data_IF_708240211801
#
_entry.id   IF_708240211801
#
_cell.length_a   1.000
_cell.length_b   1.000
_cell.length_c   1.000
_cell.angle_alpha   90.00
_cell.angle_beta   90.00
_cell.angle_gamma   90.00
#
_symmetry.space_group_name_H-M   'P 1'
#
loop_
_entity.id
_entity.type
_entity.pdbx_description
1 polymer ?
#
# COMPACT_ATOMS: atom_id res chain seq x y z
N UNK A 1 -78.52 -27.11 -13.86
CA UNK A 1 -77.56 -27.14 -15.07
C UNK A 1 -75.93 -26.59 -15.34
N UNK A 2 -75.16 -27.78 -16.00
CA UNK A 2 -73.64 -27.17 -15.97
C UNK A 2 -73.36 -25.79 -16.09
N UNK A 3 -72.00 -25.42 -15.18
CA UNK A 3 -70.81 -25.53 -15.38
C UNK A 3 -69.17 -25.53 -14.65
N UNK A 4 -68.70 -26.36 -14.83
CA UNK A 4 -67.40 -26.94 -14.38
C UNK A 4 -66.12 -25.98 -14.72
N UNK A 5 -65.43 -24.91 -13.67
CA UNK A 5 -63.94 -24.38 -14.04
C UNK A 5 -63.06 -24.59 -13.07
N UNK A 6 -62.39 -25.56 -12.99
CA UNK A 6 -61.16 -25.93 -12.24
C UNK A 6 -59.80 -24.89 -12.68
N UNK A 7 -59.91 -23.92 -11.08
CA UNK A 7 -58.59 -23.64 -11.35
C UNK A 7 -57.31 -24.39 -10.08
N UNK A 8 -56.69 -25.17 -10.37
CA UNK A 8 -55.10 -24.63 -9.86
C UNK A 8 -54.35 -23.44 -9.75
N UNK A 9 -53.85 -23.20 -8.44
CA UNK A 9 -52.65 -21.82 -8.14
C UNK A 9 -52.15 -22.62 -7.27
N UNK A 10 -50.39 -22.94 -7.51
CA UNK A 10 -49.35 -23.07 -6.39
C UNK A 10 -48.81 -22.21 -5.66
N UNK A 11 -48.57 -21.93 -5.37
CA UNK A 11 -47.99 -20.53 -4.37
C UNK A 11 -47.61 -20.17 -3.34
N UNK A 12 -46.09 -20.84 -3.26
CA UNK A 12 -45.38 -20.95 -2.33
C UNK A 12 -45.44 -20.34 -0.54
N UNK A 13 -44.72 -20.68 0.50
CA UNK A 13 -44.47 -20.54 1.34
C UNK A 13 -43.51 -19.12 1.42
N UNK A 14 -43.76 -18.09 1.68
CA UNK A 14 -42.82 -17.15 2.29
C UNK A 14 -42.41 -17.24 3.68
N UNK A 15 -41.35 -17.50 3.94
CA UNK A 15 -40.57 -17.53 5.85
C UNK A 15 -40.77 -16.24 5.74
N UNK A 16 -40.57 -15.36 6.63
CA UNK A 16 -39.60 -14.22 6.88
C UNK A 16 -38.42 -14.29 7.66
N UNK A 17 -37.74 -14.54 6.92
CA UNK A 17 -36.18 -14.39 7.79
C UNK A 17 -35.98 -12.85 8.51
N UNK A 18 -35.91 -13.07 10.04
CA UNK A 18 -35.83 -11.67 10.89
C UNK A 18 -33.90 -11.86 10.35
N UNK A 19 -33.52 -10.86 9.87
CA UNK A 19 -32.34 -10.59 9.67
C UNK A 19 -32.06 -9.32 10.64
N UNK A 20 -31.36 -9.11 11.91
CA UNK A 20 -31.25 -8.51 12.74
C UNK A 20 -29.26 -8.45 12.49
N UNK A 21 -29.31 -7.53 11.58
CA UNK A 21 -27.46 -7.17 11.96
C UNK A 21 -27.70 -5.64 12.10
N UNK A 22 -27.26 -5.18 13.18
CA UNK A 22 -27.49 -3.61 13.85
C UNK A 22 -25.77 -4.23 14.14
N UNK A 23 -24.92 -3.47 13.75
CA UNK A 23 -23.76 -2.97 13.69
C UNK A 23 -23.46 -1.16 13.44
N UNK A 24 -24.10 -0.71 14.63
CA UNK A 24 -24.08 0.79 14.77
C UNK A 24 -22.88 0.41 15.82
N UNK A 25 -21.53 0.02 15.35
CA UNK A 25 -20.04 0.19 15.57
C UNK A 25 -19.81 1.71 15.69
N UNK A 26 -19.83 2.34 17.10
CA UNK A 26 -19.92 3.80 17.32
C UNK A 26 -18.39 3.74 16.68
N UNK A 27 -18.35 4.91 16.04
CA UNK A 27 -17.08 5.96 15.12
C UNK A 27 -16.63 6.12 16.36
N UNK A 28 -15.33 6.15 17.25
CA UNK A 28 -14.31 6.94 17.81
C UNK A 28 -14.05 8.09 17.43
N UNK A 29 -15.05 8.82 18.13
CA UNK A 29 -14.67 10.50 17.50
C UNK A 29 -12.94 10.35 17.67
N UNK A 30 -12.48 11.45 16.43
CA UNK A 30 -10.69 11.30 16.06
C UNK A 30 -10.75 12.49 17.00
N UNK A 31 -9.85 12.06 18.51
CA UNK A 31 -9.89 13.01 19.17
C UNK A 31 -9.11 14.15 18.32
N UNK A 32 -8.91 15.45 18.57
CA UNK A 32 -8.04 16.71 18.36
C UNK A 32 -6.79 16.14 18.91
N UNK A 33 -5.57 15.91 17.85
CA UNK A 33 -4.70 15.44 17.97
C UNK A 33 -3.77 14.02 17.71
N UNK A 34 -4.58 13.33 17.19
CA UNK A 34 -4.57 12.43 17.04
C UNK A 34 -4.58 12.32 15.58
N UNK A 35 -3.47 11.67 14.94
CA UNK A 35 -3.59 12.43 12.91
C UNK A 35 -4.44 10.68 12.91
N UNK A 36 -4.45 10.91 11.24
CA UNK A 36 -4.72 9.79 10.12
C UNK A 36 -5.02 8.18 11.06
N UNK A 37 -4.41 7.94 12.08
CA UNK A 37 -4.08 6.55 12.57
C UNK A 37 -3.57 7.07 14.10
N UNK A 38 -3.97 5.98 14.56
CA UNK A 38 -3.05 5.80 15.85
C UNK A 38 -1.91 5.05 16.32
N UNK A 39 -1.79 4.10 14.66
CA UNK A 39 0.02 3.23 15.21
C UNK A 39 0.95 4.64 14.99
N UNK A 40 1.92 3.86 15.45
CA UNK A 40 3.34 4.35 15.29
C UNK A 40 3.81 4.35 13.85
N UNK A 41 4.52 5.31 13.63
CA UNK A 41 4.71 6.23 12.80
C UNK A 41 6.16 6.68 12.40
N UNK A 42 7.08 6.74 11.37
CA UNK A 42 8.35 7.29 10.39
C UNK A 42 7.96 7.59 9.76
N UNK A 43 7.79 9.28 9.40
CA UNK A 43 7.66 10.08 8.28
C UNK A 43 8.77 10.78 7.85
N UNK A 44 9.12 11.43 6.91
CA UNK A 44 9.53 12.00 5.96
C UNK A 44 9.75 13.48 6.58
N UNK A 45 10.66 14.37 7.05
CA UNK A 45 10.37 15.39 7.34
C UNK A 45 11.30 16.62 6.70
N UNK A 46 10.86 17.79 5.92
CA UNK A 46 11.75 18.25 4.99
C UNK A 46 11.93 18.24 3.54
N UNK A 47 12.15 18.98 3.19
CA UNK A 47 12.14 18.60 1.35
C UNK A 47 12.75 17.68 0.87
N UNK A 48 12.42 16.85 -0.46
CA UNK A 48 12.71 14.97 -0.53
C UNK A 48 13.73 15.97 -1.84
N UNK A 49 15.13 15.29 -1.66
CA UNK A 49 16.13 15.50 -2.40
C UNK A 49 17.64 15.44 -2.01
N UNK A 50 17.80 15.73 -0.85
CA UNK A 50 19.14 15.52 0.33
C UNK A 50 19.27 14.17 0.14
N UNK A 51 20.51 13.76 -0.73
CA UNK A 51 20.71 12.88 -1.40
C UNK A 51 22.15 12.15 0.13
N UNK A 52 22.15 12.43 0.84
CA UNK A 52 23.24 12.28 1.55
C UNK A 52 22.68 12.18 3.15
N UNK A 53 21.67 13.07 3.21
CA UNK A 53 20.86 13.11 4.64
C UNK A 53 19.33 13.38 4.69
N UNK A 54 18.21 13.27 5.51
CA UNK A 54 17.15 13.05 5.70
C UNK A 54 16.53 13.41 6.91
N UNK A 55 15.62 14.27 7.54
CA UNK A 55 14.94 14.58 8.46
C UNK A 55 13.80 13.02 8.47
N UNK A 56 13.76 12.96 9.71
CA UNK A 56 12.45 11.77 10.15
C UNK A 56 12.19 12.58 11.36
N UNK A 57 10.77 12.33 11.58
CA UNK A 57 10.14 12.36 12.41
C UNK A 57 9.17 11.26 13.17
N UNK A 58 9.03 11.25 14.43
CA UNK A 58 8.10 10.17 14.87
C UNK A 58 6.96 10.77 15.62
N UNK A 59 6.02 10.21 15.00
CA UNK A 59 4.94 10.03 15.37
C UNK A 59 4.51 9.01 16.37
N UNK A 60 3.54 8.71 17.43
CA UNK A 60 2.70 8.08 18.09
C UNK A 60 3.64 6.89 19.10
N UNK A 61 5.31 7.38 18.64
CA UNK A 61 6.43 6.12 19.41
C UNK A 61 7.15 7.46 20.24
N UNK A 62 7.86 7.34 21.68
CA UNK A 62 8.47 7.85 21.79
C UNK A 62 10.29 7.10 22.53
N UNK A 63 11.47 7.48 21.86
CA UNK A 63 12.48 6.85 21.83
C UNK A 63 13.76 7.80 21.73
N UNK A 64 14.68 7.46 22.90
CA UNK A 64 16.01 8.68 22.26
C UNK A 64 16.75 8.73 21.26
N UNK A 65 16.55 7.40 20.20
CA UNK A 65 17.50 7.41 19.20
C UNK A 65 16.39 6.21 18.40
N UNK A 66 16.55 6.78 16.88
CA UNK A 66 16.18 6.37 15.32
C UNK A 66 17.16 5.14 14.61
N UNK A 67 17.28 4.07 15.09
CA UNK A 67 18.19 2.59 14.35
C UNK A 67 18.04 2.62 12.85
N UNK A 68 18.94 2.77 12.42
CA UNK A 68 19.13 2.83 10.56
C UNK A 68 19.84 0.85 10.28
N UNK A 69 19.28 0.51 9.45
CA UNK A 69 19.74 -0.28 9.04
C UNK A 69 20.48 -0.79 7.53
N UNK A 70 21.39 -0.40 7.35
CA UNK A 70 22.20 -0.69 5.66
C UNK A 70 22.00 -2.22 5.05
N UNK A 71 21.54 -2.55 4.01
CA UNK A 71 21.76 -3.01 3.66
C UNK A 71 23.34 -3.84 3.21
N UNK A 72 23.82 -3.29 3.83
CA UNK A 72 25.71 -3.94 2.80
C UNK A 72 26.76 -2.72 4.06
N UNK A 73 27.78 -3.58 3.24
CA UNK A 73 29.17 -2.82 4.41
C UNK A 73 29.47 -3.31 5.84
N UNK A 74 30.60 -2.68 6.19
CA UNK A 74 31.37 -3.39 7.43
C UNK A 74 30.63 -3.26 8.77
N UNK A 75 30.52 -4.06 9.81
CA UNK A 75 29.42 -4.33 10.87
C UNK A 75 29.29 -3.29 11.72
N UNK A 76 30.08 -2.29 11.69
CA UNK A 76 29.94 -0.91 12.28
C UNK A 76 28.73 -0.03 11.63
N UNK A 77 28.50 -0.24 10.33
CA UNK A 77 28.01 0.38 9.25
C UNK A 77 26.62 -0.03 9.00
N UNK A 78 26.62 -1.13 9.29
CA UNK A 78 24.83 -2.09 9.04
C UNK A 78 24.22 -2.12 10.01
N UNK A 79 24.32 -1.24 11.27
CA UNK A 79 23.58 -0.54 12.09
C UNK A 79 24.13 0.78 12.87
N UNK A 80 23.61 1.73 12.51
CA UNK A 80 23.64 2.96 13.31
C UNK A 80 22.41 3.94 13.82
N UNK A 81 22.83 4.28 14.65
CA UNK A 81 21.80 4.74 15.91
C UNK A 81 22.24 6.22 16.12
N UNK A 82 21.19 7.16 15.58
CA UNK A 82 21.10 8.38 16.03
C UNK A 82 20.23 8.89 16.49
N UNK A 83 20.54 9.80 17.34
CA UNK A 83 19.88 10.78 18.12
C UNK A 83 18.56 11.17 17.46
N UNK A 84 17.38 11.38 18.63
CA UNK A 84 16.64 11.97 17.96
C UNK A 84 16.23 13.06 19.15
N UNK A 85 16.15 14.52 18.10
CA UNK A 85 15.76 15.75 19.04
C UNK A 85 14.39 16.78 18.57
N UNK A 86 13.92 17.83 18.76
CA UNK A 86 13.18 18.53 18.62
C UNK A 86 12.08 17.77 17.40
N UNK A 87 13.04 18.13 16.23
CA UNK A 87 13.05 18.55 14.80
C UNK A 87 12.87 17.03 14.18
N UNK A 88 13.21 15.78 15.56
CA UNK A 88 13.39 14.55 14.77
C UNK A 88 14.46 14.17 14.93
N UNK A 89 14.49 12.93 14.08
CA UNK A 89 16.56 12.16 13.96
C UNK A 89 16.76 12.69 12.02
N UNK A 90 17.81 13.29 12.56
CA UNK A 90 18.66 13.50 11.00
C UNK A 90 19.79 11.79 10.79
N UNK A 91 18.85 11.12 9.59
CA UNK A 91 19.65 10.24 9.24
C UNK A 91 20.75 10.68 8.03
N UNK A 92 21.63 10.08 7.77
CA UNK A 92 22.72 10.15 6.77
C UNK A 92 22.91 9.19 6.47
N UNK A 93 22.88 9.02 4.93
CA UNK A 93 23.22 7.78 3.93
C UNK A 93 24.80 7.21 4.22
N UNK A 94 25.94 7.56 4.97
CA UNK A 94 26.78 7.18 5.18
C UNK A 94 28.17 7.17 3.98
N UNK A 95 28.45 5.83 3.72
CA UNK A 95 29.25 5.87 3.01
C UNK A 95 28.08 4.85 1.08
N UNK A 96 28.91 5.91 0.18
CA UNK A 96 27.75 5.06 -0.77
C UNK A 96 28.22 3.80 -1.01
N UNK A 97 28.87 2.79 -0.22
CA UNK A 97 29.28 1.14 -0.39
C UNK A 97 27.79 0.52 0.44
N UNK A 98 27.36 1.61 1.27
CA UNK A 98 26.35 0.85 2.22
C UNK A 98 24.85 0.72 1.03
N UNK A 99 24.84 1.16 -0.04
CA UNK A 99 23.78 1.07 -0.58
C UNK A 99 22.65 1.78 -0.76
N UNK A 100 21.35 1.43 -1.36
CA UNK A 100 20.49 2.71 -1.53
C UNK A 100 19.36 2.40 -0.93
N UNK A 101 18.63 1.06 -0.05
CA UNK A 101 17.43 0.87 0.96
C UNK A 101 18.31 0.91 2.10
N UNK A 102 17.16 1.36 2.86
CA UNK A 102 18.32 1.95 4.36
C UNK A 102 16.51 1.38 5.36
N UNK A 103 16.83 0.30 6.57
CA UNK A 103 15.29 0.18 6.96
C UNK A 103 15.02 0.93 8.49
N UNK A 104 14.18 1.73 8.98
CA UNK A 104 14.54 2.51 10.02
C UNK A 104 13.63 1.69 11.14
N UNK A 105 14.08 1.91 12.07
CA UNK A 105 13.70 0.97 13.17
C UNK A 105 13.65 1.93 14.25
N UNK A 106 12.37 2.40 15.19
CA UNK A 106 12.59 3.10 16.83
C UNK A 106 11.31 2.23 17.19
N UNK A 107 12.22 2.23 18.49
CA UNK A 107 11.69 1.33 19.56
C UNK A 107 11.24 1.95 20.84
N UNK A 108 10.35 2.01 21.79
CA UNK A 108 9.79 2.47 22.72
C UNK A 108 9.30 1.24 23.71
N UNK A 109 10.22 0.83 24.65
CA UNK A 109 10.09 -0.74 25.89
C UNK A 109 9.49 -0.46 27.07
N UNK A 110 8.92 -0.90 27.70
CA UNK A 110 8.10 -0.61 29.23
C UNK A 110 8.12 -2.60 28.91
N UNK A 111 8.32 -2.57 30.76
CA UNK A 111 7.43 -3.81 31.02
C UNK A 111 6.52 -4.67 30.26
N UNK A 112 5.47 -3.94 30.52
CA UNK A 112 4.00 -4.04 29.83
C UNK A 112 4.27 -4.38 28.31
N UNK A 113 4.61 -3.09 27.50
CA UNK A 113 4.70 -2.91 26.12
C UNK A 113 5.91 -2.52 25.34
N UNK A 114 5.91 -3.63 24.07
CA UNK A 114 7.06 -3.00 23.37
C UNK A 114 6.46 -2.55 22.18
N UNK A 115 6.71 -1.41 21.75
CA UNK A 115 6.21 -0.69 20.66
C UNK A 115 6.78 -0.29 19.54
N UNK A 116 6.96 -0.44 18.23
CA UNK A 116 7.71 -0.50 17.00
C UNK A 116 7.55 0.31 15.87
N UNK A 117 7.58 1.37 15.53
CA UNK A 117 7.78 2.02 13.88
C UNK A 117 8.97 1.68 13.31
N UNK A 118 8.55 0.82 12.22
CA UNK A 118 9.17 0.83 10.97
C UNK A 118 9.04 1.71 9.93
N UNK A 119 9.69 1.53 8.72
CA UNK A 119 9.90 2.08 7.56
C UNK A 119 11.35 2.10 6.87
N UNK A 120 10.99 2.57 5.60
CA UNK A 120 12.48 2.28 4.69
C UNK A 120 12.85 3.44 4.05
N UNK A 121 13.65 3.59 4.33
CA UNK A 121 14.52 5.22 2.99
C UNK A 121 15.29 4.79 2.45
N UNK A 122 15.04 5.48 0.92
CA UNK A 122 15.84 5.44 -0.18
C UNK A 122 17.15 6.38 -0.42
N UNK A 123 18.31 6.53 -0.25
CA UNK A 123 19.36 6.98 -0.72
C UNK A 123 19.47 6.96 -2.43
N UNK A 124 20.24 7.98 -3.18
CA UNK A 124 20.36 7.18 -4.42
C UNK A 124 21.68 7.01 -4.84
N UNK A 125 22.47 6.20 -3.92
CA UNK A 125 23.73 5.90 -3.94
C UNK A 125 23.50 4.12 -4.43
N UNK A 126 23.96 3.83 -5.10
CA UNK A 126 24.40 2.36 -5.90
C UNK A 126 24.38 1.65 -4.86
N UNK A 127 23.71 -0.04 -4.70
CA UNK A 127 23.83 -0.79 -4.07
C UNK A 127 23.27 -2.19 -4.53
N UNK A 128 23.70 -3.17 -3.65
CA UNK A 128 23.15 -4.75 -4.10
C UNK A 128 21.14 -4.35 -3.48
N UNK A 129 20.63 -5.15 -3.76
CA UNK A 129 19.12 -5.49 -3.77
C UNK A 129 19.05 -5.70 -2.28
N UNK A 130 17.28 -5.00 -1.82
CA UNK A 130 17.54 -4.79 -0.08
C UNK A 130 17.02 -5.84 0.65
N UNK A 131 17.39 -7.86 -0.18
CA UNK A 131 17.14 -8.69 0.13
C UNK A 131 17.59 -9.47 1.22
N UNK A 132 18.91 -8.98 1.70
CA UNK A 132 19.90 -9.19 2.83
C UNK A 132 18.89 -8.42 4.10
N UNK A 133 19.29 -6.98 3.53
CA UNK A 133 18.30 -6.54 4.78
C UNK A 133 16.71 -6.71 5.05
N UNK A 134 15.62 -6.96 4.29
CA UNK A 134 14.59 -7.51 4.17
C UNK A 134 14.48 -9.15 5.16
N UNK A 135 15.71 -9.91 4.90
CA UNK A 135 15.94 -11.26 5.57
C UNK A 135 16.12 -11.22 7.09
N UNK A 136 16.84 -10.56 8.05
CA UNK A 136 17.41 -10.14 8.76
C UNK A 136 16.33 -9.72 9.95
N UNK A 137 16.49 -9.80 11.04
CA UNK A 137 15.48 -10.19 11.90
C UNK A 137 16.42 -9.08 12.87
N UNK A 138 15.16 -7.69 13.32
CA UNK A 138 15.45 -6.53 13.77
C UNK A 138 14.92 -6.38 15.44
N UNK A 139 13.86 -6.79 15.37
CA UNK A 139 12.85 -6.95 16.75
C UNK A 139 11.84 -8.20 16.85
N UNK A 140 11.12 -8.35 17.77
CA UNK A 140 10.58 -9.32 17.91
C UNK A 140 9.22 -10.07 16.91
N UNK A 141 8.50 -9.10 16.99
CA UNK A 141 7.42 -8.78 16.29
C UNK A 141 7.81 -7.65 14.63
N UNK A 142 7.53 -8.44 13.39
CA UNK A 142 8.55 -7.67 12.57
C UNK A 142 7.05 -7.31 11.15
N UNK A 143 6.94 -6.81 10.52
CA UNK A 143 5.89 -6.68 9.07
C UNK A 143 7.52 -6.36 7.94
N UNK A 144 7.15 -7.13 7.19
CA UNK A 144 7.97 -7.09 5.98
C UNK A 144 7.74 -6.97 4.59
N UNK A 145 7.50 -5.80 3.68
CA UNK A 145 7.10 -5.93 2.94
C UNK A 145 7.99 -7.30 1.54
N UNK A 146 7.29 -7.85 0.96
CA UNK A 146 7.78 -9.10 -0.13
C UNK A 146 7.18 -8.72 -1.00
N UNK A 147 7.51 -8.38 -2.36
CA UNK A 147 8.67 -7.67 -2.27
C UNK A 147 8.72 -5.77 -2.03
N UNK A 148 10.13 -5.49 -1.27
CA UNK A 148 9.60 -4.03 -1.25
C UNK A 148 10.25 -3.19 -2.86
N UNK A 149 8.82 -2.25 -3.09
CA UNK A 149 9.41 -1.73 -4.57
C UNK A 149 10.41 -1.33 -4.90
N UNK A 150 11.16 -1.37 -6.50
CA UNK A 150 12.40 -0.56 -6.43
C UNK A 150 12.31 -0.06 -7.34
N UNK A 151 13.34 1.32 -7.82
CA UNK A 151 13.55 1.98 -8.85
C UNK A 151 12.66 2.79 -9.55
N UNK A 152 11.66 2.41 -10.06
CA UNK A 152 10.75 3.23 -10.93
C UNK A 152 8.87 2.62 -10.07
N UNK A 153 9.35 1.53 -9.32
CA UNK A 153 7.93 0.84 -8.30
C UNK A 153 7.55 1.47 -7.31
N UNK A 154 6.42 1.74 -7.24
CA UNK A 154 5.79 1.65 -5.90
C UNK A 154 4.68 1.33 -5.39
N UNK A 155 3.97 0.74 -4.04
CA UNK A 155 2.72 0.32 -3.88
C UNK A 155 1.56 1.33 -4.40
N UNK A 156 0.98 0.68 -5.20
CA UNK A 156 -0.60 1.62 -5.47
C UNK A 156 -1.98 1.11 -5.43
N UNK A 157 -2.56 1.89 -6.10
CA UNK A 157 -4.50 1.66 -5.41
C UNK A 157 -4.33 0.25 -6.11
N UNK A 158 -5.30 -0.38 -6.24
CA UNK A 158 -6.24 -1.84 -6.92
C UNK A 158 -4.68 -3.20 -7.36
N UNK A 159 -3.49 -2.60 -6.71
CA UNK A 159 -2.54 -3.65 -6.70
C UNK A 159 -2.55 -4.57 -5.19
N UNK A 160 -1.85 -5.86 -5.61
CA UNK A 160 -2.20 -6.57 -4.44
C UNK A 160 -0.60 -6.69 -3.75
N UNK A 161 0.06 -6.79 -2.62
CA UNK A 161 1.02 -6.62 -2.47
C UNK A 161 1.50 -7.53 -0.95
N UNK A 162 2.45 -8.39 -1.15
CA UNK A 162 2.46 -9.08 0.13
C UNK A 162 3.33 -8.46 1.53
N UNK A 163 2.89 -8.85 2.50
CA UNK A 163 4.05 -8.41 3.81
C UNK A 163 4.06 -10.04 5.02
N UNK A 164 5.00 -10.28 4.81
CA UNK A 164 5.42 -10.99 5.63
C UNK A 164 5.37 -10.24 7.55
N UNK A 165 4.70 -11.63 8.12
CA UNK A 165 4.58 -10.79 9.80
C UNK A 165 5.54 -12.32 10.02
N UNK A 166 6.63 -12.22 11.11
CA UNK A 166 6.91 -12.74 11.72
C UNK A 166 7.32 -12.19 13.40
N UNK A 167 7.26 -13.55 14.55
CA UNK A 167 8.22 -12.97 15.73
C UNK A 167 9.03 -13.77 15.57
N UNK A 168 10.29 -12.89 16.20
CA UNK A 168 11.27 -13.69 16.90
C UNK A 168 12.33 -14.68 15.41
N UNK A 169 11.72 -13.61 14.42
CA UNK A 169 12.43 -14.41 12.68
C UNK A 169 11.95 -15.70 12.00
N UNK A 170 10.38 -15.72 12.92
CA UNK A 170 9.55 -17.58 11.98
C UNK A 170 8.40 -16.87 11.85
N UNK A 171 8.05 -17.28 10.78
CA UNK A 171 6.73 -16.05 10.27
C UNK A 171 5.29 -17.05 11.14
N UNK A 172 4.54 -16.06 10.94
CA UNK A 172 3.49 -15.71 12.16
C UNK A 172 2.29 -15.90 11.55
N UNK A 173 1.64 -16.73 11.52
CA UNK A 173 0.58 -17.43 10.74
C UNK A 173 -0.87 -16.72 11.61
N UNK A 174 -1.45 -16.91 10.74
CA UNK A 174 -2.95 -16.28 11.38
C UNK A 174 -2.87 -14.88 11.92
N UNK A 175 -2.14 -14.19 11.47
CA UNK A 175 -1.88 -12.74 12.82
C UNK A 175 -2.91 -11.99 11.96
N UNK A 176 -3.37 -10.74 12.68
CA UNK A 176 -4.07 -9.91 11.98
C UNK A 176 -3.55 -8.79 11.97
N UNK A 177 -3.65 -8.52 10.73
CA UNK A 177 -2.75 -6.91 10.10
C UNK A 177 -3.59 -5.85 9.50
N UNK A 178 -3.08 -5.00 10.12
CA UNK A 178 -4.36 -3.60 9.86
C UNK A 178 -3.76 -2.64 8.64
N UNK A 179 -4.32 -2.24 7.89
CA UNK A 179 -3.92 -1.44 6.66
C UNK A 179 -4.82 -0.20 7.25
N UNK A 180 -3.86 0.87 7.38
CA UNK A 180 -4.81 2.19 7.85
C UNK A 180 -4.16 3.36 6.51
N UNK A 181 -4.94 3.91 5.54
CA UNK A 181 -4.30 5.22 4.64
C UNK A 181 -4.79 6.68 4.96
N UNK A 182 -3.99 7.22 4.46
CA UNK A 182 -4.22 8.82 5.04
C UNK A 182 -5.25 9.47 4.15
N UNK A 183 -6.06 8.79 3.65
CA UNK A 183 -7.52 8.59 3.15
C UNK A 183 -8.70 8.29 3.80
N UNK A 184 -8.22 7.77 5.20
CA UNK A 184 -8.83 7.23 6.34
C UNK A 184 -9.81 6.00 5.74
N UNK A 185 -8.92 5.01 4.42
CA UNK A 185 -9.49 3.83 4.60
C UNK A 185 -8.65 2.71 5.91
N UNK A 186 -9.39 1.62 6.15
CA UNK A 186 -9.08 1.19 7.25
C UNK A 186 -9.63 -0.11 6.77
N UNK A 187 -8.65 -1.32 6.69
CA UNK A 187 -8.98 -2.48 6.25
C UNK A 187 -8.03 -3.57 6.89
N UNK A 188 -8.80 -4.94 7.39
CA UNK A 188 -8.01 -5.96 8.09
C UNK A 188 -7.65 -7.51 7.05
N UNK A 189 -6.30 -7.46 7.43
CA UNK A 189 -5.87 -8.59 6.55
C UNK A 189 -5.58 -9.66 8.02
N UNK A 190 -5.11 -11.17 7.36
CA UNK A 190 -4.96 -11.81 7.95
C UNK A 190 -3.82 -12.93 7.53
N UNK A 191 -2.37 -13.09 8.52
CA UNK A 191 -1.37 -14.07 7.64
C UNK A 191 -1.72 -15.29 7.10
N UNK A 192 -1.34 -15.58 5.99
CA UNK A 192 -1.47 -17.34 6.06
C UNK A 192 -0.71 -18.31 6.39
N UNK A 193 -0.29 -19.17 6.54
CA UNK A 193 0.42 -20.06 6.93
C UNK A 193 1.94 -20.11 6.65
N UNK A 194 2.59 -19.11 5.33
CA UNK A 194 3.57 -18.85 5.45
C UNK A 194 4.08 -17.37 5.66
N UNK A 195 3.21 -17.06 7.24
CA UNK A 195 3.07 -15.74 7.74
C UNK A 195 2.46 -14.66 7.04
N UNK A 196 2.13 -14.95 5.20
CA UNK A 196 2.44 -13.95 4.23
C UNK A 196 0.66 -13.37 4.52
N UNK A 197 0.68 -12.41 4.63
CA UNK A 197 -0.73 -11.15 3.99
C UNK A 197 -0.69 -10.56 3.10
N UNK A 198 -1.68 -10.94 1.49
CA UNK A 198 -1.88 -10.72 0.47
C UNK A 198 -3.09 -9.31 1.07
N UNK A 199 -2.14 -7.83 0.76
CA UNK A 199 -3.00 -6.60 0.89
C UNK A 199 -3.68 -6.06 -0.55
N UNK A 200 -4.63 -5.81 -0.75
CA UNK A 200 -5.28 -5.01 -1.63
C UNK A 200 -5.17 -3.73 -0.92
N UNK A 201 -4.26 -2.68 -1.99
CA UNK A 201 -4.41 -1.11 -1.94
C UNK A 201 -5.68 -0.91 -2.07
N UNK A 202 -6.58 0.16 -1.17
CA UNK A 202 -7.84 0.45 -1.63
C UNK A 202 -7.42 1.75 -2.70
N UNK A 203 -8.75 1.77 -3.47
CA UNK A 203 -8.57 3.14 -4.31
C UNK A 203 -9.49 4.26 -3.99
N UNK A 204 -8.70 4.81 -2.98
CA UNK A 204 -9.18 5.78 -2.58
C UNK A 204 -8.71 7.16 -2.07
N UNK A 205 -7.69 7.36 -3.57
CA UNK A 205 -7.21 8.55 -4.13
C UNK A 205 -8.44 9.55 -4.20
N UNK A 206 -8.70 10.90 -3.70
CA UNK A 206 -9.26 11.66 -4.29
C UNK A 206 -9.20 12.42 -5.56
N UNK A 207 -10.00 12.77 -6.49
CA UNK A 207 -9.41 13.34 -7.53
C UNK A 207 -9.26 14.87 -7.37
N UNK A 208 -8.17 15.23 -8.69
CA UNK A 208 -7.62 16.65 -8.31
C UNK A 208 -8.33 17.41 -8.15
N UNK A 209 -8.19 18.55 -7.16
CA UNK A 209 -8.83 19.56 -6.82
C UNK A 209 -8.63 20.60 -8.16
N UNK A 210 -7.38 20.64 -8.54
CA UNK A 210 -7.37 22.01 -9.29
C UNK A 210 -6.26 21.51 -10.67
N UNK A 211 -6.72 22.17 -11.92
CA UNK A 211 -6.38 21.44 -13.42
C UNK A 211 -4.95 22.34 -13.50
N UNK A 212 -4.31 23.01 -11.99
CA UNK A 212 -2.75 23.31 -12.23
C UNK A 212 -2.39 22.82 -12.46
N UNK A 213 -1.63 22.80 -13.79
CA UNK A 213 -0.41 22.67 -14.24
C UNK A 213 1.28 22.31 -14.07
N UNK A 214 0.97 21.13 -12.41
CA UNK A 214 2.01 20.28 -11.95
C UNK A 214 2.08 19.37 -12.01
N UNK A 215 2.94 18.32 -13.31
CA UNK A 215 3.23 16.81 -12.86
C UNK A 215 3.67 16.57 -11.34
N UNK A 216 3.65 17.16 -10.13
CA UNK A 216 4.05 15.96 -8.88
C UNK A 216 3.22 15.25 -9.03
N UNK A 217 4.26 13.95 -8.60
CA UNK A 217 3.58 12.65 -8.56
C UNK A 217 2.86 12.56 -7.59
N UNK A 218 1.38 12.49 -7.35
CA UNK A 218 0.62 12.35 -6.27
C UNK A 218 0.94 11.08 -5.58
N UNK A 219 0.81 10.93 -3.69
CA UNK A 219 1.47 9.73 -3.65
C UNK A 219 0.69 10.19 -1.72
N UNK A 220 0.14 9.02 -1.00
CA UNK A 220 -0.25 9.06 0.06
C UNK A 220 0.52 8.36 0.98
N UNK A 221 0.39 8.37 2.04
CA UNK A 221 1.03 7.35 3.45
C UNK A 221 0.02 6.58 3.40
N UNK A 222 0.50 5.33 4.06
CA UNK A 222 -0.46 3.81 4.41
C UNK A 222 0.61 3.61 5.65
N UNK A 223 0.05 2.97 6.80
CA UNK A 223 0.34 1.96 7.98
C UNK A 223 -0.46 0.87 7.20
N UNK A 224 0.66 -0.12 8.16
CA UNK A 224 0.59 -1.69 8.17
C UNK A 224 0.85 -1.69 9.74
N UNK A 225 -0.43 -2.20 10.90
CA UNK A 225 -0.14 -2.62 12.16
C UNK A 225 -0.63 -4.10 12.46
N UNK A 226 0.29 -4.77 13.33
CA UNK A 226 -0.08 -5.67 13.82
C UNK A 226 0.15 -5.33 15.43
N UNK A 227 -0.88 -6.32 16.50
CA UNK A 227 -0.48 -6.75 17.93
C UNK A 227 -0.50 -8.33 18.15
N UNK A 228 0.64 -8.36 18.94
CA UNK A 228 0.58 -9.94 19.56
C UNK A 228 0.63 -9.49 21.14
N UNK A 229 -0.15 -10.24 22.11
CA UNK A 229 0.64 -10.63 23.41
C UNK A 229 0.78 -12.00 23.11
N UNK A 230 1.97 -11.99 24.32
CA UNK A 230 2.95 -13.56 24.80
C UNK A 230 3.16 -12.90 26.00
N UNK A 231 3.24 -13.69 27.05
CA UNK A 231 3.76 -13.81 28.16
C UNK A 231 3.13 -12.44 29.14
N UNK A 232 1.85 -11.99 28.92
CA UNK A 232 1.27 -10.70 29.32
C UNK A 232 2.05 -9.02 28.92
N UNK A 233 2.82 -9.71 27.95
CA UNK A 233 3.68 -8.45 27.16
C UNK A 233 3.21 -8.09 25.97
N UNK A 234 2.45 -7.25 25.97
CA UNK A 234 1.75 -6.36 24.44
C UNK A 234 3.07 -5.92 23.62
N UNK A 235 3.23 -6.43 22.28
CA UNK A 235 4.00 -6.50 21.16
C UNK A 235 2.98 -5.98 20.06
N UNK A 236 3.24 -4.38 20.10
CA UNK A 236 2.69 -3.44 18.84
C UNK A 236 3.70 -3.14 17.69
N UNK A 237 3.52 -3.27 16.60
CA UNK A 237 4.77 -3.20 15.14
C UNK A 237 3.91 -2.33 14.90
N UNK A 238 4.41 -1.82 13.83
CA UNK A 238 4.02 -0.71 12.55
C UNK A 238 5.00 -0.82 11.62
N UNK A 239 4.32 -0.97 10.25
CA UNK A 239 5.31 -0.40 8.62
C UNK A 239 4.88 0.64 8.15
N UNK A 240 5.34 1.66 8.13
CA UNK A 240 4.86 2.66 7.03
C UNK A 240 5.56 3.45 5.89
N UNK A 241 4.62 3.47 4.84
CA UNK A 241 5.12 3.78 3.54
C UNK A 241 4.44 4.92 3.23
N UNK A 242 4.77 4.86 1.33
CA UNK A 242 3.70 5.76 0.66
C UNK A 242 3.13 5.18 -0.24
N UNK A 243 2.02 4.70 -0.83
CA UNK A 243 1.76 4.25 -2.19
C UNK A 243 0.87 5.41 -3.04
N UNK A 244 0.72 5.39 -4.27
CA UNK A 244 0.34 6.25 -5.44
C UNK A 244 -0.63 5.66 -5.94
N UNK A 245 -1.69 6.68 -6.81
CA UNK A 245 -2.65 6.20 -7.87
C UNK A 245 -2.70 5.19 -8.56
N UNK A 246 -3.98 4.47 -8.80
CA UNK A 246 -3.99 3.65 -10.22
C UNK A 246 -3.57 4.10 -11.36
N UNK A 247 -2.75 3.99 -12.09
CA UNK A 247 -2.39 4.33 -13.83
C UNK A 247 -3.45 4.72 -14.34
N UNK A 248 -4.65 3.59 -14.24
CA UNK A 248 -5.45 3.18 -15.19
C UNK A 248 -6.80 3.97 -14.95
N UNK A 249 -6.61 4.76 -13.20
CA UNK A 249 -7.81 5.58 -12.75
C UNK A 249 -8.37 6.42 -13.69
N UNK A 250 -7.83 6.93 -14.56
CA UNK A 250 -8.44 7.37 -15.81
C UNK A 250 -9.02 6.81 -17.15
N UNK A 251 -8.66 5.98 -17.37
CA UNK A 251 -8.91 5.26 -18.48
C UNK A 251 -9.99 4.04 -19.03
N UNK A 252 -10.97 4.86 -19.70
CA UNK A 252 -11.68 3.83 -20.16
C UNK A 252 -12.00 3.37 -21.30
N UNK A 253 -11.69 1.97 -21.38
CA UNK A 253 -12.25 1.10 -22.30
C UNK A 253 -13.65 1.42 -23.08
N UNK A 254 -14.48 1.68 -22.50
CA UNK A 254 -15.90 2.36 -23.24
C UNK A 254 -15.57 3.13 -24.07
N UNK A 255 -15.10 4.85 -23.71
CA UNK A 255 -14.28 5.32 -24.79
C UNK A 255 -12.98 4.74 -25.90
N UNK A 256 -12.22 4.07 -25.17
CA UNK A 256 -11.39 3.54 -26.47
C UNK A 256 -12.36 2.72 -27.54
N UNK A 257 -12.81 2.11 -27.15
CA UNK A 257 -14.09 0.81 -28.20
C UNK A 257 -14.55 1.93 -28.89
N UNK A 258 -15.47 2.90 -28.87
CA UNK A 258 -16.59 4.04 -29.11
C UNK A 258 -15.71 4.64 -30.25
N UNK A 259 -14.29 5.27 -29.87
CA UNK A 259 -13.42 5.77 -30.51
C UNK A 259 -12.86 4.91 -31.75
N UNK A 260 -12.63 3.79 -31.25
CA UNK A 260 -12.46 2.44 -32.92
C UNK A 260 -12.95 2.62 -33.80
N UNK A 261 -14.64 2.32 -33.08
CA UNK A 261 -15.65 2.10 -33.87
C UNK A 261 -15.79 2.97 -34.62
N UNK A 262 -15.73 4.45 -34.26
CA UNK A 262 -16.09 5.48 -34.99
C UNK A 262 -14.83 5.96 -36.03
N UNK A 263 -13.75 5.60 -35.72
CA UNK A 263 -12.71 5.34 -36.64
C UNK A 263 -12.75 4.34 -37.85
N UNK A 264 -12.94 3.16 -37.59
CA UNK A 264 -13.40 2.12 -38.72
C UNK A 264 -14.94 2.59 -39.62
N UNK A 265 -15.87 3.66 -39.23
CA UNK A 265 -16.93 3.92 -39.56
C UNK A 265 -16.30 5.21 -41.04
N UNK A 266 -15.37 6.17 -40.13
CA UNK A 266 -15.21 7.16 -40.85
C UNK A 266 -14.18 6.63 -42.00
N UNK A 267 -13.28 5.68 -42.07
CA UNK A 267 -12.51 4.93 -42.96
C UNK A 267 -13.19 3.95 -43.57
N UNK A 268 -14.30 3.50 -43.77
CA UNK A 268 -15.19 2.67 -44.86
C UNK A 268 -15.42 3.68 -45.71
N UNK A 269 -15.08 4.53 -46.48
CA UNK A 269 -15.79 5.55 -47.72
C UNK A 269 -14.54 5.33 -48.16
N UNK A 270 -13.38 5.77 -47.59
CA UNK A 270 -12.16 5.51 -48.50
C UNK A 270 -11.95 4.13 -48.83
N UNK A 271 -11.82 3.05 -48.21
CA UNK A 271 -11.72 1.58 -48.41
C UNK A 271 -12.60 1.44 -49.89
N UNK A 272 -13.82 2.07 -49.89
CA UNK A 272 -15.06 2.00 -51.28
C UNK A 272 -14.21 2.67 -52.48
N UNK A 273 -13.32 3.89 -52.38
CA UNK A 273 -12.73 4.46 -53.30
C UNK A 273 -11.49 3.74 -53.78
N UNK A 274 -10.60 2.86 -52.91
CA UNK A 274 -10.11 2.35 -53.76
C UNK A 274 -10.00 0.78 -54.77
N UNK A 275 -11.15 -0.01 -53.60
CA UNK A 275 -11.78 -0.84 -54.51
C UNK A 275 -11.94 -0.37 -56.13
N UNK A 276 -12.78 0.80 -56.31
CA UNK A 276 -13.28 1.17 -57.50
C UNK A 276 -12.14 1.71 -58.28
N UNK A 277 -10.62 1.90 -58.09
CA UNK A 277 -9.94 2.54 -58.46
C UNK A 277 -8.52 0.87 -59.47
N UNK A 278 -8.94 -0.09 -59.02
CA UNK A 278 -8.27 -1.29 -59.30
C UNK A 278 -9.15 -2.07 -59.92
N UNK A 279 -9.74 -1.90 -60.15
CA UNK A 279 -11.38 -2.77 -60.96
C UNK A 279 -11.10 -1.54 -62.95
N UNK A 280 -10.59 -1.18 -62.89
CA UNK A 280 -10.04 -0.39 -63.61
C UNK A 280 -8.89 -0.82 -64.74
N UNK A 281 -7.84 -1.33 -64.36
CA UNK A 281 -6.38 -2.18 -64.69
C UNK A 281 -6.66 -3.75 -65.16
N UNK A 282 -7.62 -4.03 -65.26
CA UNK A 282 -7.48 -5.72 -65.38
C UNK A 282 -8.64 -6.01 -66.61
N UNK A 283 -8.69 -5.09 -67.75
CA UNK A 283 -9.35 -5.31 -68.84
C UNK A 283 -8.51 -4.30 -70.07
N UNK A 284 -7.36 -5.22 -70.72
CA UNK A 284 -6.93 -5.39 -71.80
C UNK A 284 -6.39 -6.12 -72.09
N UNK A 285 -6.27 -7.51 -72.65
CA UNK A 285 -5.52 -8.51 -73.35
C UNK A 285 -5.70 -8.52 -74.70
#
# INVERSE_FOLDING_TARGET
>A
MRRLSLVLLAGLLAVPALAQHDHGGARPAVGEGRGWTGAPLLLPAGARGQREAAQVKAVGIQADSLAVYAPDGPPEALRRDFPVGPEGARIASGSPKLGNYHWLVMREETPELVKVASSVWYFGNPGPSPRKLLAESRHELEIIPEPLPREHGSYRESEKWHFLVRLRGTPLAGQALTLETEFGTRTSFVTDQSGVATILFPRDFRPPRDKAGGHARQSAKFVLSTEKIENERRYLTAFNLTYGPDPERERSLAWGAGFCLAGMLAATPLLRRRSAGKTKESTDA
#
